data_IF_963399872904
#
_entry.id   IF_963399872904
#
_cell.length_a   1.000
_cell.length_b   1.000
_cell.length_c   1.000
_cell.angle_alpha   90.00
_cell.angle_beta   90.00
_cell.angle_gamma   90.00
#
_symmetry.space_group_name_H-M   'P 1'
#
loop_
_entity.id
_entity.type
_entity.pdbx_description
1 polymer ?
#
# COMPACT_ATOMS: atom_id res chain seq x y z
N UNK A 1 -17.59 12.97 -3.21
CA UNK A 1 -16.96 12.51 -2.44
C UNK A 1 -17.88 11.99 -1.21
N UNK A 2 -17.99 10.72 -1.03
CA UNK A 2 -18.21 9.81 0.24
C UNK A 2 -17.23 10.69 1.54
N UNK A 3 -17.55 11.58 2.47
CA UNK A 3 -16.75 11.84 4.04
C UNK A 3 -16.25 10.70 3.82
N UNK A 4 -14.96 10.41 3.92
CA UNK A 4 -14.09 9.22 4.45
C UNK A 4 -14.06 9.53 5.69
N UNK A 5 -14.36 8.65 6.85
CA UNK A 5 -13.67 8.88 8.45
C UNK A 5 -12.65 8.09 8.67
N UNK A 6 -11.84 9.06 8.13
CA UNK A 6 -10.62 8.39 8.56
C UNK A 6 -9.52 7.76 9.60
N UNK A 7 -11.19 8.00 11.33
CA UNK A 7 -10.88 7.63 12.51
C UNK A 7 -11.42 6.22 11.96
N UNK A 8 -12.05 5.51 11.73
CA UNK A 8 -12.72 4.60 11.68
C UNK A 8 -12.12 3.68 10.67
N UNK A 9 -11.40 4.28 9.68
CA UNK A 9 -10.62 3.56 8.51
C UNK A 9 -9.46 2.95 9.20
N UNK A 10 -8.88 4.11 9.99
CA UNK A 10 -7.34 3.93 10.77
C UNK A 10 -7.53 2.52 11.92
N UNK A 11 -8.59 2.56 12.23
CA UNK A 11 -8.87 1.48 13.24
C UNK A 11 -9.19 0.17 12.69
N UNK A 12 -10.03 0.05 11.13
CA UNK A 12 -10.55 -1.05 10.53
C UNK A 12 -9.51 -1.69 9.86
N UNK A 13 -8.08 -0.78 9.17
CA UNK A 13 -7.19 -0.99 8.67
C UNK A 13 -5.90 -1.92 9.97
N UNK A 14 -5.76 -1.25 10.61
CA UNK A 14 -4.74 -1.99 11.84
C UNK A 14 -5.67 -3.22 12.32
N UNK A 15 -6.30 -3.22 12.90
CA UNK A 15 -7.30 -4.38 13.09
C UNK A 15 -7.05 -5.48 11.96
N UNK A 16 -7.45 -4.94 11.03
CA UNK A 16 -7.13 -6.17 9.73
C UNK A 16 -5.97 -6.64 9.60
N UNK A 17 -4.46 -5.62 9.61
CA UNK A 17 -3.10 -6.41 9.59
C UNK A 17 -2.58 -6.20 10.64
N UNK A 18 -3.70 -6.98 11.90
CA UNK A 18 -2.97 -6.77 13.30
C UNK A 18 -1.58 -6.04 13.64
N UNK A 19 -1.83 -4.35 13.47
CA UNK A 19 -0.87 -3.86 13.45
C UNK A 19 -1.24 -2.70 14.89
N UNK A 20 -0.50 -3.77 16.01
CA UNK A 20 -1.01 -3.39 17.22
C UNK A 20 0.11 -1.72 17.96
N UNK A 21 0.43 -1.54 18.74
CA UNK A 21 0.87 -0.34 19.26
C UNK A 21 1.86 -0.93 19.66
N UNK A 22 2.37 -1.97 20.16
CA UNK A 22 3.71 -2.48 20.14
C UNK A 22 4.36 -2.71 19.06
N UNK A 23 3.79 -3.09 18.21
CA UNK A 23 4.40 -3.67 16.63
C UNK A 23 4.18 -1.62 15.64
N UNK A 24 3.83 -0.94 16.37
CA UNK A 24 4.00 0.55 16.19
C UNK A 24 5.27 0.98 16.68
N UNK A 25 6.02 0.71 17.96
CA UNK A 25 6.95 0.36 18.62
C UNK A 25 8.32 0.21 17.73
N UNK A 26 7.65 -1.47 17.35
CA UNK A 26 9.00 -2.38 16.83
C UNK A 26 9.59 -1.76 15.39
N UNK A 27 8.55 -1.30 14.64
CA UNK A 27 8.70 -0.51 13.60
C UNK A 27 9.49 0.61 13.73
N UNK A 28 8.86 1.46 14.62
CA UNK A 28 9.98 2.98 14.40
C UNK A 28 11.41 2.96 15.17
N UNK A 29 11.28 1.17 15.90
CA UNK A 29 12.98 1.14 16.44
C UNK A 29 13.90 0.72 15.34
N UNK A 30 13.18 -0.39 14.33
CA UNK A 30 13.48 -0.87 12.94
C UNK A 30 13.68 0.25 12.08
N UNK A 31 13.32 1.01 12.23
CA UNK A 31 13.07 2.49 11.15
C UNK A 31 14.29 3.38 11.36
N UNK A 32 14.82 3.45 12.66
CA UNK A 32 16.42 3.81 13.25
C UNK A 32 17.43 3.01 12.38
N UNK A 33 17.57 1.73 12.32
CA UNK A 33 18.56 0.40 11.83
C UNK A 33 18.26 0.65 10.18
N UNK A 34 16.82 0.50 9.74
CA UNK A 34 16.94 0.38 8.60
C UNK A 34 16.58 2.04 6.73
N UNK A 35 16.42 2.95 7.86
CA UNK A 35 16.97 4.56 7.15
C UNK A 35 17.95 4.53 6.36
N UNK A 36 19.24 4.28 6.92
CA UNK A 36 20.41 4.40 6.10
C UNK A 36 20.50 3.60 4.62
N UNK A 37 19.80 2.47 4.64
CA UNK A 37 19.29 1.63 3.98
C UNK A 37 18.20 1.35 3.01
N UNK A 38 17.16 2.71 2.88
CA UNK A 38 16.28 3.09 1.95
C UNK A 38 16.55 2.71 0.89
N UNK A 39 17.42 3.90 0.68
CA UNK A 39 17.70 4.02 -0.74
C UNK A 39 18.02 2.65 -1.64
N UNK A 40 18.87 1.56 -0.85
CA UNK A 40 19.04 0.33 -1.64
C UNK A 40 17.99 -0.50 -1.96
N UNK A 41 16.90 -0.55 -0.60
CA UNK A 41 15.47 -1.35 -0.74
C UNK A 41 14.78 -0.54 -2.18
N UNK A 42 14.43 1.27 -2.32
CA UNK A 42 14.46 1.63 -3.28
C UNK A 42 14.92 1.52 -4.67
N UNK A 43 16.29 0.89 -4.55
CA UNK A 43 16.81 0.57 -6.03
C UNK A 43 16.17 -1.07 -6.74
N UNK A 44 16.83 -1.80 -5.40
CA UNK A 44 15.98 -3.65 -5.43
C UNK A 44 14.55 -3.50 -6.34
N UNK A 45 13.75 -2.55 -5.33
CA UNK A 45 12.36 -2.60 -6.05
C UNK A 45 11.91 -1.84 -6.96
N UNK A 46 12.80 -0.93 -8.18
CA UNK A 46 12.41 0.17 -9.21
C UNK A 46 13.02 -1.40 -10.31
N UNK A 47 14.83 -2.10 -10.06
CA UNK A 47 14.88 -3.22 -10.71
C UNK A 47 13.93 -3.88 -11.26
N UNK A 48 13.25 -4.53 -9.69
CA UNK A 48 12.91 -5.91 -9.92
C UNK A 48 11.36 -4.94 -11.15
N UNK A 49 10.56 -4.07 -11.10
CA UNK A 49 9.87 -3.50 -11.68
C UNK A 49 9.97 -3.70 -13.18
N UNK A 50 10.81 -2.72 -13.32
CA UNK A 50 11.73 -2.28 -14.49
C UNK A 50 11.99 -3.93 -15.29
N UNK A 51 12.11 -5.05 -14.72
CA UNK A 51 12.19 -6.26 -15.51
C UNK A 51 10.91 -6.73 -15.98
N UNK A 52 9.63 -6.80 -14.77
CA UNK A 52 8.40 -6.63 -15.60
C UNK A 52 7.86 -5.92 -16.98
N UNK A 53 7.67 -6.70 -18.21
CA UNK A 53 7.30 -5.73 -19.33
C UNK A 53 5.72 -4.78 -18.91
N UNK A 54 4.89 -5.23 -18.03
CA UNK A 54 3.36 -5.00 -17.82
C UNK A 54 4.03 -3.35 -17.12
N UNK A 55 4.68 -3.15 -15.94
CA UNK A 55 4.48 -2.18 -15.00
C UNK A 55 5.52 -1.34 -15.93
N UNK A 56 6.47 -1.19 -17.30
CA UNK A 56 7.31 -0.23 -18.04
C UNK A 56 6.49 0.42 -18.18
N UNK A 57 5.34 0.83 -18.42
CA UNK A 57 4.62 1.91 -19.05
C UNK A 57 4.24 3.16 -18.28
N UNK A 58 4.51 2.21 -16.60
CA UNK A 58 3.92 3.18 -15.49
C UNK A 58 5.35 4.01 -15.13
N UNK A 59 6.59 3.44 -15.64
CA UNK A 59 8.12 3.75 -15.29
C UNK A 59 8.86 4.67 -16.24
N UNK A 60 8.43 4.36 -17.45
CA UNK A 60 9.13 5.03 -18.56
C UNK A 60 9.94 6.75 -18.72
N UNK A 61 10.10 7.27 -18.35
CA UNK A 61 10.92 8.40 -18.94
C UNK A 61 10.57 9.70 -17.34
N UNK A 62 10.62 8.48 -15.92
CA UNK A 62 10.13 9.05 -14.97
C UNK A 62 10.64 8.34 -13.42
N UNK A 63 11.62 7.59 -13.92
CA UNK A 63 11.72 6.43 -12.79
C UNK A 63 12.30 7.66 -11.80
N UNK A 64 13.03 7.90 -11.82
CA UNK A 64 13.99 8.74 -10.85
C UNK A 64 13.41 9.40 -10.12
N UNK A 65 12.05 10.49 -10.58
CA UNK A 65 11.24 11.07 -9.95
C UNK A 65 10.49 10.36 -9.04
N UNK A 66 10.45 9.40 -9.37
CA UNK A 66 9.60 8.10 -8.74
C UNK A 66 9.98 7.31 -7.19
N UNK A 67 11.80 6.83 -7.68
CA UNK A 67 12.27 6.73 -6.50
C UNK A 67 12.58 7.44 -5.59
N UNK A 68 12.69 8.72 -6.07
CA UNK A 68 12.26 9.63 -4.39
C UNK A 68 11.24 9.87 -4.05
N UNK A 69 10.32 9.90 -4.82
CA UNK A 69 8.81 10.35 -3.97
C UNK A 69 8.72 8.11 -3.00
N UNK A 70 9.45 7.60 -4.06
CA UNK A 70 8.98 5.83 -3.42
C UNK A 70 9.80 6.45 -1.74
N UNK A 71 11.44 6.86 -2.09
CA UNK A 71 11.71 6.89 -0.63
C UNK A 71 11.28 7.62 0.06
N UNK A 72 10.65 8.97 -0.06
CA UNK A 72 10.02 9.50 1.24
C UNK A 72 8.93 8.98 1.71
N UNK A 73 8.36 8.11 1.12
CA UNK A 73 6.57 7.31 1.26
C UNK A 73 7.65 6.12 2.48
N UNK A 74 8.62 5.46 1.83
CA UNK A 74 9.42 4.76 2.81
C UNK A 74 10.01 5.18 4.24
N UNK A 75 10.43 6.73 3.84
CA UNK A 75 10.71 6.73 5.44
C UNK A 75 9.52 6.95 6.14
N UNK A 76 8.28 7.95 5.52
CA UNK A 76 7.18 7.53 6.28
C UNK A 76 6.59 6.69 6.99
N UNK A 77 6.75 5.03 6.71
CA UNK A 77 5.97 3.78 7.42
C UNK A 77 6.97 3.73 8.49
N UNK A 78 8.22 4.05 8.09
CA UNK A 78 9.00 3.86 9.65
C UNK A 78 9.23 5.05 10.57
N UNK A 79 8.84 6.14 10.53
CA UNK A 79 8.60 7.56 11.32
C UNK A 79 7.47 7.19 12.28
N UNK A 80 5.95 6.80 11.80
CA UNK A 80 5.22 7.65 12.27
C UNK A 80 4.71 8.92 12.34
N UNK A 81 3.97 9.45 13.57
CA UNK A 81 2.64 8.44 14.39
C UNK A 81 1.98 7.72 13.13
N UNK A 82 1.31 6.46 13.77
CA UNK A 82 0.26 5.83 12.78
C UNK A 82 -1.02 6.24 12.90
N UNK A 83 -1.35 7.51 12.74
CA UNK A 83 -2.96 7.85 13.29
C UNK A 83 -3.76 8.28 12.11
N UNK A 84 -5.16 8.89 12.25
CA UNK A 84 -5.63 9.40 10.98
C UNK A 84 -4.86 10.64 10.32
N UNK A 85 -3.82 10.83 10.33
CA UNK A 85 -2.89 11.79 9.07
C UNK A 85 -2.02 10.91 8.47
N UNK A 86 -1.79 9.65 9.26
CA UNK A 86 -0.96 9.05 8.07
C UNK A 86 -2.20 8.28 7.27
N UNK A 87 -3.40 7.74 8.07
CA UNK A 87 -4.00 7.23 7.14
C UNK A 87 -4.57 7.96 5.98
N UNK A 88 -5.12 9.49 6.26
CA UNK A 88 -5.08 10.40 5.05
C UNK A 88 -4.30 10.22 4.03
N UNK A 89 -3.07 10.11 4.63
CA UNK A 89 -1.88 10.12 3.59
C UNK A 89 -1.92 8.94 2.65
N UNK A 90 -1.40 7.93 3.58
CA UNK A 90 -1.87 6.68 2.40
C UNK A 90 -3.04 5.96 2.01
N UNK A 91 -4.55 6.81 1.88
CA UNK A 91 -5.34 7.48 1.14
C UNK A 91 -5.40 7.64 0.02
N UNK A 92 -4.48 8.59 0.02
CA UNK A 92 -3.92 9.99 -1.27
C UNK A 92 -3.27 8.84 -1.98
N UNK A 93 -2.24 8.38 -1.49
CA UNK A 93 -0.96 7.69 -2.19
C UNK A 93 -1.71 6.51 -3.06
N UNK A 94 -2.69 5.82 -2.59
CA UNK A 94 -3.67 5.10 -3.37
C UNK A 94 -4.68 5.80 -4.44
N UNK A 95 -5.25 7.03 -4.20
CA UNK A 95 -6.05 7.94 -4.87
C UNK A 95 -4.95 8.07 -6.42
N UNK A 96 -3.55 8.22 -6.08
CA UNK A 96 -2.88 8.94 -7.52
C UNK A 96 -2.33 7.42 -8.05
N UNK A 97 -2.29 6.43 -7.22
CA UNK A 97 -2.01 5.16 -8.43
C UNK A 97 -3.46 4.46 -8.70
N UNK A 98 -4.39 4.97 -8.42
CA UNK A 98 -6.31 4.85 -9.34
C UNK A 98 -5.95 5.87 -10.29
N UNK A 99 -5.12 6.86 -10.11
CA UNK A 99 -5.62 8.15 -11.45
C UNK A 99 -4.82 8.02 -12.89
N UNK A 100 -3.56 7.12 -12.11
CA UNK A 100 -2.80 6.67 -13.38
C UNK A 100 -3.07 5.19 -14.20
N UNK A 101 -4.42 5.20 -13.77
CA UNK A 101 -4.87 3.63 -14.25
C UNK A 101 -3.35 2.28 -13.56
N UNK A 102 -3.19 2.15 -12.42
CA UNK A 102 -2.25 1.20 -12.01
C UNK A 102 -3.32 0.15 -11.88
N UNK A 103 -3.09 -0.86 -11.93
CA UNK A 103 -4.01 -2.28 -11.54
C UNK A 103 -3.51 -2.49 -10.16
N UNK A 104 -4.47 -2.96 -9.91
CA UNK A 104 -4.68 -2.76 -8.07
C UNK A 104 -3.68 -4.14 -7.85
N UNK A 105 -3.78 -5.31 -8.16
CA UNK A 105 -2.80 -6.33 -8.15
C UNK A 105 -1.09 -5.48 -8.16
N UNK A 106 -0.96 -4.82 -8.55
CA UNK A 106 0.60 -4.26 -8.57
C UNK A 106 0.55 -3.44 -7.36
N UNK A 107 0.01 -3.09 -6.96
CA UNK A 107 -0.12 -2.08 -4.92
C UNK A 107 0.46 -4.00 -4.07
N UNK A 108 -0.03 -4.80 -4.44
CA UNK A 108 0.20 -5.75 -3.61
C UNK A 108 1.29 -6.78 -3.94
N UNK A 109 1.55 -6.68 -5.06
CA UNK A 109 2.89 -6.97 -5.81
C UNK A 109 3.82 -6.04 -5.19
N UNK A 110 3.72 -4.91 -5.74
CA UNK A 110 4.73 -3.39 -4.67
C UNK A 110 5.00 -4.04 -3.34
N UNK A 111 4.27 -4.08 -2.23
CA UNK A 111 4.66 -4.52 -1.16
C UNK A 111 4.91 -5.82 -0.75
N UNK A 112 4.70 -7.00 -1.74
CA UNK A 112 6.21 -8.18 -1.47
C UNK A 112 7.03 -7.92 -2.02
N UNK A 113 7.53 -7.07 -3.06
CA UNK A 113 8.72 -6.48 -3.37
C UNK A 113 9.61 -5.87 -2.27
N UNK A 114 9.06 -4.92 -1.56
CA UNK A 114 9.46 -4.23 -0.47
C UNK A 114 9.84 -5.16 0.91
N UNK A 115 8.66 -5.73 0.87
CA UNK A 115 8.83 -7.03 2.28
C UNK A 115 10.20 -8.03 2.13
N UNK A 116 10.19 -8.37 0.92
CA UNK A 116 11.65 -8.78 0.34
C UNK A 116 12.93 -8.12 0.72
N UNK A 117 13.04 -7.22 0.00
CA UNK A 117 14.26 -6.01 -0.33
C UNK A 117 14.58 -5.56 1.50
N UNK A 118 13.64 -5.53 2.10
CA UNK A 118 13.47 -5.42 3.87
C UNK A 118 14.02 -6.50 4.68
N UNK A 119 13.92 -7.80 4.48
CA UNK A 119 13.89 -9.06 4.65
C UNK A 119 15.47 -9.39 4.40
N UNK A 120 15.63 -9.23 3.51
CA UNK A 120 16.67 -9.41 3.09
C UNK A 120 18.09 -8.40 3.69
N UNK A 121 17.95 -6.97 3.99
CA UNK A 121 18.29 -6.17 4.61
C UNK A 121 18.92 -6.08 6.23
N UNK A 122 17.63 -6.76 6.66
CA UNK A 122 16.85 -6.98 8.11
C UNK A 122 17.84 -8.61 8.68
N UNK A 123 17.96 -9.65 7.63
CA UNK A 123 18.97 -10.46 7.87
C UNK A 123 20.87 -10.26 7.73
N UNK A 124 21.11 -9.57 6.91
CA UNK A 124 22.28 -9.25 7.01
C UNK A 124 22.33 -8.26 8.26
N UNK A 125 21.49 -7.19 8.80
CA UNK A 125 21.83 -6.37 9.89
C UNK A 125 22.11 -7.08 11.11
N UNK A 126 21.19 -7.94 11.34
CA UNK A 126 21.01 -9.18 12.48
C UNK A 126 22.20 -10.47 12.44
N UNK A 127 22.46 -10.43 11.42
CA UNK A 127 24.02 -11.25 11.64
C UNK A 127 23.73 -12.67 11.71
N UNK A 128 22.16 -12.92 11.04
CA UNK A 128 21.33 -14.07 11.71
C UNK A 128 20.84 -14.67 12.93
N UNK A 129 20.32 -13.45 13.79
CA UNK A 129 19.40 -13.80 14.78
C UNK A 129 17.88 -13.88 14.46
N UNK A 130 17.88 -15.07 13.48
CA UNK A 130 16.35 -15.31 13.07
C UNK A 130 15.61 -15.51 13.65
N UNK A 131 15.83 -15.18 15.14
CA UNK A 131 14.33 -14.54 15.66
C UNK A 131 14.14 -13.13 15.91
N UNK A 132 15.24 -12.00 16.11
CA UNK A 132 15.04 -11.07 16.02
C UNK A 132 14.64 -10.53 14.87
N UNK A 133 15.10 -11.14 13.82
CA UNK A 133 14.70 -10.73 12.07
C UNK A 133 13.11 -11.10 11.90
N UNK A 134 12.76 -12.34 12.34
CA UNK A 134 11.12 -12.48 12.18
C UNK A 134 10.66 -11.83 13.37
N UNK A 135 10.74 -11.39 14.34
CA UNK A 135 9.37 -10.68 15.33
C UNK A 135 9.54 -9.16 14.63
N UNK A 136 10.78 -8.47 13.94
CA UNK A 136 10.58 -7.06 13.49
C UNK A 136 10.06 -7.42 12.33
N UNK A 137 10.02 -8.61 11.06
CA UNK A 137 9.41 -8.44 9.81
C UNK A 137 8.12 -8.90 10.11
N UNK A 138 7.53 -9.40 11.32
CA UNK A 138 5.94 -9.53 11.67
C UNK A 138 5.50 -7.92 11.92
N UNK A 139 6.10 -7.09 12.68
CA UNK A 139 5.74 -5.44 12.91
C UNK A 139 5.51 -4.81 10.99
N UNK A 140 7.16 -5.44 10.42
CA UNK A 140 6.88 -4.93 9.05
C UNK A 140 5.66 -5.19 8.17
N UNK A 141 5.43 -6.45 8.43
CA UNK A 141 4.40 -6.82 7.40
C UNK A 141 2.91 -5.95 8.14
N UNK A 142 2.94 -6.11 9.42
CA UNK A 142 2.04 -5.34 9.73
C UNK A 142 1.19 -3.84 8.76
N UNK A 143 2.75 -2.82 9.20
CA UNK A 143 2.46 -1.58 8.73
C UNK A 143 2.56 -2.08 7.46
N UNK A 144 2.70 -2.44 6.56
CA UNK A 144 2.73 -2.89 5.15
C UNK A 144 1.30 -3.26 4.40
N UNK A 145 0.70 -4.43 5.56
CA UNK A 145 -0.65 -4.50 5.43
C UNK A 145 -1.60 -3.62 5.69
N UNK A 146 -1.58 -3.03 6.82
CA UNK A 146 -2.25 -1.67 7.45
C UNK A 146 -2.24 -0.76 5.86
N UNK A 147 -1.18 -0.11 5.00
CA UNK A 147 -0.88 0.62 4.70
C UNK A 147 -1.21 0.42 3.21
N UNK A 148 -1.50 -0.84 2.64
CA UNK A 148 -1.97 -1.94 1.71
C UNK A 148 -3.41 -1.45 1.66
N UNK A 149 -4.28 -2.28 2.63
CA UNK A 149 -5.65 -1.90 2.96
C UNK A 149 -5.72 -0.44 2.93
N UNK A 150 -5.42 0.55 3.18
CA UNK A 150 -5.82 2.05 3.26
C UNK A 150 -5.81 2.03 1.57
N UNK A 151 -4.69 1.91 1.05
CA UNK A 151 -4.41 1.90 -0.52
C UNK A 151 -5.33 1.40 -1.18
N UNK A 152 -5.74 0.53 -1.21
CA UNK A 152 -6.89 -0.39 -1.44
C UNK A 152 -8.63 0.01 -1.37
N UNK A 153 -8.43 0.66 -0.15
CA UNK A 153 -10.33 1.65 0.11
C UNK A 153 -10.16 2.73 -0.91
N UNK A 154 -9.13 3.19 -1.84
CA UNK A 154 -9.37 3.89 -2.59
C UNK A 154 -9.21 3.85 -4.05
N UNK A 155 -9.64 2.33 -4.25
CA UNK A 155 -9.61 1.65 -5.62
C UNK A 155 -11.07 1.34 -5.07
N UNK A 156 -11.29 0.94 -4.19
CA UNK A 156 -13.07 0.79 -3.82
C UNK A 156 -13.94 1.78 -4.15
N UNK A 157 -13.50 2.37 -3.06
CA UNK A 157 -14.35 3.90 -3.32
C UNK A 157 -14.60 4.49 -4.72
N UNK A 158 -13.49 4.60 -5.58
CA UNK A 158 -13.32 4.75 -6.94
C UNK A 158 -14.48 3.89 -8.20
N UNK A 159 -14.26 2.56 -7.59
CA UNK A 159 -14.98 2.11 -8.39
C UNK A 159 -16.44 2.40 -7.91
N UNK A 160 -17.14 1.78 -6.73
CA UNK A 160 -18.26 2.58 -6.18
C UNK A 160 -18.80 4.43 -6.69
N UNK A 161 -17.54 5.19 -6.65
CA UNK A 161 -18.01 6.62 -7.29
C UNK A 161 -18.44 5.88 -9.00
N UNK A 162 -17.63 5.91 -9.83
CA UNK A 162 -18.06 5.21 -11.27
C UNK A 162 -19.22 4.22 -11.44
N UNK A 163 -19.35 3.54 -10.64
CA UNK A 163 -20.97 2.66 -10.38
C UNK A 163 -22.00 3.66 -9.94
N UNK A 164 -21.86 4.70 -9.63
CA UNK A 164 -22.77 5.57 -8.88
C UNK A 164 -23.26 6.63 -10.19
N UNK A 165 -21.82 7.27 -11.13
CA UNK A 165 -22.29 7.88 -11.91
C UNK A 165 -22.81 7.02 -13.14
N UNK A 166 -22.51 5.91 -13.66
CA UNK A 166 -23.48 5.14 -14.50
C UNK A 166 -25.20 5.00 -13.94
N UNK A 167 -25.41 5.00 -12.74
CA UNK A 167 -26.68 4.83 -12.26
C UNK A 167 -27.38 5.50 -12.46
N UNK A 168 -26.88 7.02 -12.47
CA UNK A 168 -26.93 8.32 -12.40
C UNK A 168 -27.36 8.62 -13.43
N UNK A 169 -26.26 8.60 -14.30
CA UNK A 169 -26.44 8.91 -16.09
C UNK A 169 -27.68 8.18 -16.89
N UNK A 170 -27.44 6.66 -16.34
CA UNK A 170 -29.02 5.63 -17.49
C UNK A 170 -30.19 5.68 -16.37
N UNK A 171 -29.90 6.31 -15.29
CA UNK A 171 -31.47 6.35 -14.60
C UNK A 171 -32.30 4.95 -14.19
N UNK A 172 -30.66 3.67 -14.25
CA UNK A 172 -31.08 2.60 -13.76
C UNK A 172 -30.68 2.53 -12.30
N UNK A 173 -31.70 1.30 -11.70
CA UNK A 173 -31.29 1.50 -10.29
C UNK A 173 -30.39 0.16 -10.14
N UNK A 174 -29.62 0.42 -8.48
CA UNK A 174 -28.84 -0.67 -8.10
C UNK A 174 -29.42 -1.56 -8.36
N UNK A 175 -30.53 -2.09 -7.84
CA UNK A 175 -31.03 -3.40 -8.11
C UNK A 175 -31.39 -4.27 -9.61
N UNK A 176 -31.42 -3.16 -9.96
CA UNK A 176 -31.66 -3.62 -11.78
C UNK A 176 -30.14 -3.97 -12.30
N UNK A 177 -29.27 -2.52 -11.71
CA UNK A 177 -28.23 -3.35 -12.08
C UNK A 177 -27.68 -4.60 -12.06
N UNK A 178 -27.57 -5.20 -10.31
CA UNK A 178 -27.58 -6.49 -9.81
C UNK A 178 -28.35 -7.44 -10.69
N UNK A 179 -29.38 -7.50 -10.71
CA UNK A 179 -30.05 -8.29 -11.63
C UNK A 179 -29.82 -8.52 -12.94
N UNK A 180 -29.19 -7.62 -13.78
CA UNK A 180 -28.94 -7.86 -15.32
C UNK A 180 -27.19 -8.30 -14.99
N UNK A 181 -26.20 -7.98 -13.96
CA UNK A 181 -25.19 -9.03 -13.27
C UNK A 181 -25.31 -10.20 -13.15
N UNK A 182 -26.13 -10.65 -12.53
CA UNK A 182 -26.63 -11.83 -12.23
C UNK A 182 -27.00 -12.44 -12.99
N UNK A 183 -27.92 -11.87 -14.33
CA UNK A 183 -28.23 -12.62 -15.58
C UNK A 183 -27.10 -13.20 -16.88
N UNK A 184 -26.19 -12.33 -16.90
CA UNK A 184 -25.07 -12.47 -17.54
C UNK A 184 -23.91 -13.43 -17.28
N UNK A 185 -24.20 -14.15 -15.88
CA UNK A 185 -23.03 -14.97 -15.61
C UNK A 185 -23.31 -16.31 -15.50
N UNK A 186 -25.20 -16.42 -16.14
CA UNK A 186 -25.38 -17.80 -16.40
C UNK A 186 -25.69 -17.92 -17.73
#
# INVERSE_FOLDING_TARGET
>A
MQNLNYSELTQYAKALANFTPEQERVVMEAGALLKPHLVEVTESFYDKLLAIPETRRFLQGRTERLKNTHLSWLDKIFTGPYDNEYTAYMYMVGVIHVRVDLPVEFMAAGMTLIADAISTKLNALYGGDHRQSRDTMAAINGVLGYSLIVMQKSYQSSMEEQLQKFLKITGITRALYQNMALAYKG
#
